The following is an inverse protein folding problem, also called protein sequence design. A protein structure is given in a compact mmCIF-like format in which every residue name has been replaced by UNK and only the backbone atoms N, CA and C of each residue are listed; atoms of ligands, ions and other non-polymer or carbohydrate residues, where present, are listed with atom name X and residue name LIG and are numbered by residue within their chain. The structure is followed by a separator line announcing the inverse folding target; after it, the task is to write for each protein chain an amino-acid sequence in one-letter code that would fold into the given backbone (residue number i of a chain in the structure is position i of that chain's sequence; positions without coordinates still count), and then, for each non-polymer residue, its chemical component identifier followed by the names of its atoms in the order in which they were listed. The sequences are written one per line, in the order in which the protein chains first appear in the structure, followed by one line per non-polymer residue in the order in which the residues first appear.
data_IF_651110455623
#
_entry.id   IF_651110455623
#
_cell.length_a   1.000
_cell.length_b   1.000
_cell.length_c   1.000
_cell.angle_alpha   90.00
_cell.angle_beta   90.00
_cell.angle_gamma   90.00
#
_symmetry.space_group_name_H-M   'P 1'
#
loop_
_entity.id
_entity.type
_entity.pdbx_description
1 polymer ?
#
# COMPACT_ATOMS: atom_id res chain seq x y z
N UNK A 1 -6.21 9.27 12.74
CA UNK A 1 -5.46 7.70 13.02
C UNK A 1 -4.05 8.57 12.97
N UNK A 2 -3.05 7.87 14.00
CA UNK A 2 -1.56 7.92 13.68
C UNK A 2 -0.80 7.14 12.61
N UNK A 3 0.33 7.13 12.29
CA UNK A 3 0.81 6.10 11.16
C UNK A 3 1.36 4.53 12.30
N UNK A 4 1.61 4.85 13.54
CA UNK A 4 1.76 4.06 14.28
C UNK A 4 0.43 3.25 14.39
N UNK A 5 -0.60 3.70 14.57
CA UNK A 5 -2.30 2.80 14.89
C UNK A 5 -1.97 2.29 13.49
N UNK A 6 -1.95 2.76 12.16
CA UNK A 6 -2.23 2.50 11.17
C UNK A 6 -1.80 1.12 10.69
N UNK A 7 -0.15 1.04 11.49
CA UNK A 7 0.92 0.17 11.15
C UNK A 7 0.51 -0.89 12.09
N UNK A 8 0.20 -0.60 13.42
CA UNK A 8 -0.07 -1.46 13.95
C UNK A 8 -1.89 -2.38 13.47
N UNK A 9 -2.34 -2.17 13.14
CA UNK A 9 -4.00 -2.86 12.00
C UNK A 9 -3.45 -3.56 10.95
N UNK A 10 -2.49 -3.03 10.58
CA UNK A 10 -1.81 -3.98 9.01
C UNK A 10 -1.40 -5.19 9.95
N UNK A 11 -0.09 -5.03 11.02
CA UNK A 11 0.36 -6.59 11.80
C UNK A 11 -0.86 -7.30 11.97
N UNK A 12 -2.12 -6.69 12.35
CA UNK A 12 -2.64 -8.29 12.40
C UNK A 12 -4.07 -8.35 11.50
N UNK A 13 -3.46 -7.75 10.15
CA UNK A 13 -4.50 -7.96 9.09
C UNK A 13 -3.82 -9.08 8.36
N UNK A 14 -4.48 -9.67 7.30
CA UNK A 14 -3.87 -10.50 6.43
C UNK A 14 -2.71 -9.64 5.48
N UNK A 15 -2.13 -10.46 4.68
CA UNK A 15 -1.15 -9.74 3.98
C UNK A 15 -2.00 -9.58 2.81
N UNK A 16 -3.61 -10.19 2.59
CA UNK A 16 -4.35 -9.51 1.17
C UNK A 16 -5.25 -8.71 1.69
N UNK A 17 -5.02 -7.57 2.87
CA UNK A 17 -5.91 -6.82 3.49
C UNK A 17 -5.00 -5.19 3.56
N UNK A 18 -5.48 -4.15 3.30
CA UNK A 18 -4.63 -2.74 4.03
C UNK A 18 -5.67 -2.15 4.00
N UNK A 19 -5.57 -1.53 5.37
CA UNK A 19 -7.13 -0.37 5.77
C UNK A 19 -6.20 1.20 5.29
N UNK A 20 -6.95 1.91 5.05
CA UNK A 20 -6.52 3.03 4.47
C UNK A 20 -7.33 4.12 4.70
N UNK A 21 -6.72 5.47 4.94
CA UNK A 21 -7.88 6.48 5.93
C UNK A 21 -7.65 7.48 4.07
N UNK A 22 -8.96 7.39 3.30
CA UNK A 22 -9.71 8.72 2.46
C UNK A 22 -9.14 10.34 2.95
N UNK A 23 -9.43 10.86 1.96
CA UNK A 23 -9.22 12.71 1.55
C UNK A 23 -9.85 13.26 2.69
N UNK A 24 -11.42 12.56 2.77
CA UNK A 24 -12.33 13.01 4.05
C UNK A 24 -12.50 12.17 5.21
N UNK A 25 -11.64 11.60 5.59
CA UNK A 25 -11.02 10.82 7.12
C UNK A 25 -12.10 9.67 6.92
N UNK A 26 -12.38 9.11 5.80
CA UNK A 26 -13.12 7.42 5.93
C UNK A 26 -11.84 6.71 5.70
N UNK A 27 -12.15 5.66 6.86
CA UNK A 27 -11.13 4.55 7.06
C UNK A 27 -11.95 3.26 5.92
N UNK A 28 -11.06 3.10 5.09
CA UNK A 28 -11.83 1.56 3.50
C UNK A 28 -10.70 0.67 4.04
N UNK A 29 -11.39 -0.31 3.87
CA UNK A 29 -10.67 -1.36 3.43
C UNK A 29 -10.63 -2.06 2.23
N UNK A 30 -9.09 -2.01 2.05
CA UNK A 30 -8.63 -2.67 0.34
C UNK A 30 -8.19 -3.70 0.38
N UNK A 31 -9.14 -4.80 -0.63
CA UNK A 31 -8.45 -5.90 -0.89
C UNK A 31 -7.08 -6.26 -1.93
N UNK A 32 -5.91 -7.21 -1.71
CA UNK A 32 -5.63 -7.49 -2.78
C UNK A 32 -6.26 -8.54 -4.02
N UNK A 33 -5.78 -8.26 -4.77
CA UNK A 33 -5.09 -7.26 -5.57
C UNK A 33 -5.64 -5.80 -5.64
N UNK A 34 -4.77 -5.06 -5.43
CA UNK A 34 -5.13 -3.69 -5.67
C UNK A 34 -4.64 -3.06 -6.77
N UNK A 35 -5.27 -1.75 -7.46
CA UNK A 35 -4.44 -0.80 -8.06
C UNK A 35 -3.67 -0.12 -7.29
N UNK A 36 -2.17 0.48 -7.73
CA UNK A 36 -1.86 1.82 -7.35
C UNK A 36 -1.22 2.54 -8.57
N UNK A 37 -1.27 3.85 -8.53
CA UNK A 37 -0.78 4.53 -9.32
C UNK A 37 0.80 4.78 -9.34
N UNK A 38 1.84 4.83 -9.86
CA UNK A 38 3.34 5.16 -9.42
C UNK A 38 3.72 6.43 -9.90
N UNK A 39 3.70 7.29 -8.38
CA UNK A 39 3.91 8.82 -8.71
C UNK A 39 5.74 8.84 -8.15
N UNK A 40 6.44 8.02 -8.20
CA UNK A 40 7.72 8.11 -7.95
C UNK A 40 8.53 6.56 -8.74
N UNK A 41 9.36 7.29 -9.74
CA UNK A 41 10.47 6.17 -10.95
C UNK A 41 11.02 5.41 -8.84
N UNK A 42 10.83 3.84 -9.26
CA UNK A 42 10.85 2.79 -8.07
C UNK A 42 11.60 1.57 -9.10
N UNK A 43 12.76 1.29 -9.06
CA UNK A 43 13.21 0.00 -9.57
C UNK A 43 12.80 0.07 -10.98
N UNK A 44 11.63 -0.94 -11.57
CA UNK A 44 11.54 -0.91 -12.99
C UNK A 44 10.35 -0.23 -13.51
N UNK A 45 9.66 0.32 -12.33
CA UNK A 45 8.23 0.88 -12.29
C UNK A 45 8.59 2.31 -12.80
N UNK A 46 8.04 2.94 -13.71
CA UNK A 46 8.14 4.76 -13.99
C UNK A 46 6.42 5.53 -13.34
N UNK A 47 6.85 6.15 -13.27
CA UNK A 47 6.02 7.87 -13.00
C UNK A 47 4.77 7.03 -13.96
N UNK A 48 3.38 7.23 -13.49
CA UNK A 48 2.33 7.35 -14.73
C UNK A 48 1.86 5.95 -14.49
N UNK A 49 2.29 4.85 -14.03
CA UNK A 49 2.51 3.50 -14.52
C UNK A 49 1.06 2.87 -13.61
N UNK A 50 0.06 1.85 -13.91
CA UNK A 50 -1.16 1.61 -12.83
C UNK A 50 -0.11 0.08 -12.59
N UNK A 51 -0.31 -0.15 -11.58
CA UNK A 51 0.59 -1.55 -11.15
C UNK A 51 -0.40 -2.30 -10.02
N UNK A 52 -0.24 -3.64 -10.09
CA UNK A 52 -1.19 -4.45 -9.24
C UNK A 52 -0.62 -4.64 -7.87
N UNK A 53 -0.78 -4.57 -6.88
CA UNK A 53 -0.40 -4.82 -5.26
C UNK A 53 -0.71 -6.06 -5.08
N UNK A 54 0.10 -7.26 -4.98
CA UNK A 54 -0.38 -8.73 -4.85
C UNK A 54 -0.32 -8.80 -3.04
N UNK A 55 0.66 -8.40 -2.61
CA UNK A 55 0.20 -8.55 -0.86
C UNK A 55 1.01 -7.10 -0.45
N UNK A 56 0.33 -6.85 0.63
CA UNK A 56 0.72 -5.91 1.98
C UNK A 56 1.45 -6.65 3.06
N UNK A 57 2.50 -6.13 3.25
CA UNK A 57 4.03 -6.51 4.04
C UNK A 57 4.19 -4.91 5.28
N UNK A 58 4.60 -5.29 6.02
CA UNK A 58 5.14 -4.05 7.35
C UNK A 58 6.64 -4.77 7.94
N UNK A 59 7.46 -3.79 7.72
CA UNK A 59 8.86 -3.66 8.00
C UNK A 59 8.73 -3.93 9.49
N UNK A 60 10.16 -3.87 10.27
CA UNK A 60 10.67 -3.87 11.60
C UNK A 60 10.23 -2.50 12.03
N UNK A 61 10.33 -1.54 11.07
CA UNK A 61 10.44 -0.26 11.88
C UNK A 61 8.56 0.10 11.07
N UNK A 62 7.60 -0.82 11.13
CA UNK A 62 6.24 -0.78 10.84
C UNK A 62 5.96 0.31 9.23
N UNK A 63 6.65 0.32 8.60
CA UNK A 63 6.65 0.61 7.24
C UNK A 63 5.85 -0.29 6.26
N UNK A 64 4.89 0.58 5.51
CA UNK A 64 3.94 -0.42 4.39
C UNK A 64 5.06 -0.87 3.74
N UNK A 65 4.70 -2.08 3.31
CA UNK A 65 5.36 -2.14 1.79
C UNK A 65 4.55 -3.28 1.06
N UNK A 66 4.89 -2.90 -0.42
CA UNK A 66 3.96 -3.47 -1.27
C UNK A 66 4.68 -4.46 -2.13
N UNK A 67 4.03 -5.57 -2.29
CA UNK A 67 4.47 -6.71 -3.27
C UNK A 67 4.11 -6.72 -4.73
N UNK A 68 4.94 -6.14 -5.56
CA UNK A 68 4.20 -5.81 -6.84
C UNK A 68 5.56 -7.14 -7.84
N UNK A 69 4.51 -7.79 -8.67
CA UNK A 69 6.00 -8.65 -9.47
C UNK A 69 6.66 -9.29 -8.91
N UNK A 70 6.48 -9.89 -7.14
CA UNK A 70 7.48 -10.62 -6.21
C UNK A 70 8.55 -10.00 -6.14
N UNK A 71 8.76 -8.42 -6.31
CA UNK A 71 9.35 -7.34 -5.56
C UNK A 71 8.70 -6.23 -4.36
N UNK A 72 9.45 -6.22 -3.73
CA UNK A 72 9.34 -5.18 -2.76
C UNK A 72 9.28 -3.65 -2.53
N UNK A 73 8.41 -2.75 -2.39
CA UNK A 73 7.99 -1.54 -2.74
C UNK A 73 7.86 -0.79 -1.36
N UNK A 74 8.38 0.40 -1.18
CA UNK A 74 7.78 1.27 -0.34
C UNK A 74 6.70 1.92 -0.67
N UNK A 75 5.64 2.00 -0.29
CA UNK A 75 3.83 2.48 0.10
C UNK A 75 4.04 3.76 -0.79
N UNK A 76 5.39 4.70 -0.01
CA UNK A 76 5.19 6.42 -0.54
C UNK A 76 5.23 6.60 -1.90
N UNK A 77 5.76 5.52 -3.15
CA UNK A 77 6.11 5.78 -4.29
C UNK A 77 4.68 5.60 -5.23
N UNK A 78 3.94 5.28 -4.03
CA UNK A 78 2.74 5.20 -5.02
C UNK A 78 1.04 5.80 -4.37
N UNK A 79 0.19 5.99 -5.17
CA UNK A 79 -1.27 6.06 -5.28
C UNK A 79 -1.98 5.59 -5.30
N UNK A 80 -2.91 4.90 -3.91
CA UNK A 80 -3.75 3.78 -4.30
C UNK A 80 -5.03 4.20 -5.26
N UNK A 81 -5.49 3.74 -5.90
CA UNK A 81 -6.48 4.04 -6.83
C UNK A 81 -8.08 3.46 -6.35
N UNK A 82 -8.91 4.34 -5.92
CA UNK A 82 -9.95 3.97 -4.95
C UNK A 82 -11.32 4.25 -6.15
N UNK A 83 -11.85 3.04 -6.36
CA UNK A 83 -13.24 3.31 -7.22
C UNK A 83 -14.67 3.90 -6.26
#
# INVERSE_FOLDING_TARGET
MTKKELADVLKYTSPNIIYIVTWNNILKKVFCPFRVFVIKNVGELRVGDVVLVQEVKVDINLKTIFIIENQAYYYHNFEILID
#
